data_IF_141252424066
#
_entry.id   IF_141252424066
#
_cell.length_a   1.000
_cell.length_b   1.000
_cell.length_c   1.000
_cell.angle_alpha   90.00
_cell.angle_beta   90.00
_cell.angle_gamma   90.00
#
_symmetry.space_group_name_H-M   'P 1'
#
loop_
_entity.id
_entity.type
_entity.pdbx_description
1 polymer ?
#
# COMPACT_ATOMS: atom_id res chain seq x y z
N UNK A 1 -0.22 -8.40 16.80
CA UNK A 1 0.98 -9.66 17.59
C UNK A 1 2.52 -8.92 16.80
N UNK A 2 3.28 -9.21 17.61
CA UNK A 2 4.67 -9.18 17.07
C UNK A 2 5.20 -9.95 16.04
N UNK A 3 5.72 -9.76 15.17
CA UNK A 3 6.74 -10.41 13.94
C UNK A 3 7.50 -11.34 14.14
N UNK A 4 7.64 -11.70 15.14
CA UNK A 4 8.51 -13.11 15.20
C UNK A 4 7.03 -13.97 15.88
N UNK A 5 6.26 -14.08 16.59
CA UNK A 5 5.43 -14.95 17.19
C UNK A 5 4.14 -15.34 15.14
N UNK A 6 4.08 -13.97 14.39
CA UNK A 6 3.61 -14.31 12.98
C UNK A 6 4.63 -15.24 12.35
N UNK A 7 5.74 -14.92 12.19
CA UNK A 7 7.09 -15.62 11.44
C UNK A 7 6.87 -17.23 12.56
N UNK A 8 6.78 -17.64 13.45
CA UNK A 8 6.87 -18.77 14.00
C UNK A 8 5.37 -19.35 13.82
N UNK A 9 4.60 -18.98 13.70
CA UNK A 9 3.14 -19.49 13.42
C UNK A 9 3.35 -20.15 11.81
N UNK A 10 3.67 -19.14 11.44
CA UNK A 10 4.16 -19.11 9.69
C UNK A 10 4.68 -20.56 9.22
N UNK A 11 6.11 -20.28 9.92
CA UNK A 11 7.11 -21.82 10.17
C UNK A 11 6.73 -23.19 10.49
N UNK A 12 5.59 -23.10 11.35
CA UNK A 12 5.03 -23.92 11.82
C UNK A 12 3.83 -24.88 10.73
N UNK A 13 3.16 -23.68 10.20
CA UNK A 13 2.27 -24.34 9.02
C UNK A 13 2.94 -24.68 7.70
N UNK A 14 3.74 -23.78 7.70
CA UNK A 14 5.00 -24.72 6.76
C UNK A 14 5.45 -26.01 6.99
N UNK A 15 5.78 -26.34 8.00
CA UNK A 15 6.17 -27.66 8.18
C UNK A 15 5.69 -28.61 7.95
N UNK A 16 4.07 -28.01 8.65
CA UNK A 16 2.94 -29.43 8.74
C UNK A 16 2.52 -29.54 7.30
N UNK A 17 2.28 -28.10 6.21
CA UNK A 17 1.71 -28.61 5.08
C UNK A 17 2.00 -29.92 4.22
N UNK A 18 2.84 -30.43 4.33
CA UNK A 18 3.14 -31.71 3.79
C UNK A 18 3.65 -31.64 2.03
N UNK A 19 2.95 -32.51 1.48
CA UNK A 19 3.01 -32.05 -0.01
C UNK A 19 1.78 -31.71 -0.94
N UNK A 20 0.90 -31.10 0.39
CA UNK A 20 -0.60 -30.68 -0.44
C UNK A 20 -0.36 -28.48 -0.66
N UNK A 21 -0.66 -28.31 -1.54
CA UNK A 21 -0.69 -26.95 -1.63
C UNK A 21 -1.29 -26.32 -1.13
N UNK A 22 -0.54 -25.32 -0.59
CA UNK A 22 -1.45 -24.31 0.77
C UNK A 22 -1.09 -22.41 0.15
N UNK A 23 -2.27 -21.62 0.70
CA UNK A 23 -2.13 -20.26 0.34
C UNK A 23 -2.01 -19.58 2.36
N UNK A 24 -0.66 -18.92 2.22
CA UNK A 24 -0.74 -18.64 3.51
C UNK A 24 -0.71 -16.73 3.32
N UNK A 25 -0.75 -16.49 4.02
CA UNK A 25 -1.25 -15.14 4.07
C UNK A 25 -0.59 -14.62 5.95
N UNK A 26 0.20 -13.48 5.63
CA UNK A 26 0.70 -12.91 6.77
C UNK A 26 0.81 -11.51 6.63
N UNK A 27 0.24 -11.04 8.02
CA UNK A 27 0.13 -9.74 8.42
C UNK A 27 1.19 -9.07 9.79
N UNK A 28 2.55 -8.32 8.95
CA UNK A 28 3.20 -7.99 10.30
C UNK A 28 2.80 -6.69 10.20
N UNK A 29 2.72 -6.38 11.74
CA UNK A 29 2.62 -5.21 12.46
C UNK A 29 3.46 -4.12 12.75
N UNK A 30 5.09 -4.54 12.60
CA UNK A 30 5.68 -4.15 13.23
C UNK A 30 6.19 -2.60 12.94
N UNK A 31 5.98 -2.44 12.03
CA UNK A 31 6.44 -0.88 11.26
C UNK A 31 5.27 0.18 11.36
N UNK A 32 4.71 -0.34 11.88
CA UNK A 32 3.00 0.61 12.93
C UNK A 32 3.44 1.18 13.92
N UNK A 33 2.80 2.47 14.04
CA UNK A 33 3.16 3.46 15.81
C UNK A 33 2.63 2.59 16.36
N UNK A 34 2.88 2.64 17.60
CA UNK A 34 4.24 3.29 18.17
C UNK A 34 5.38 2.43 17.69
N UNK A 35 6.94 2.73 17.67
CA UNK A 35 7.85 2.13 16.98
C UNK A 35 8.82 1.63 18.03
N UNK A 36 8.02 0.79 18.47
CA UNK A 36 9.34 0.40 20.41
C UNK A 36 10.55 -0.51 20.01
N UNK A 37 11.30 -0.69 18.68
CA UNK A 37 12.71 -1.21 18.57
C UNK A 37 12.61 -2.00 19.20
N UNK A 38 12.25 -3.42 18.65
CA UNK A 38 12.50 -4.87 18.49
C UNK A 38 13.47 -5.45 18.97
N UNK A 39 14.55 -4.79 19.54
CA UNK A 39 16.11 -5.42 20.12
C UNK A 39 17.31 -5.00 18.75
N UNK A 40 16.12 -4.01 18.13
CA UNK A 40 17.78 -4.04 17.12
C UNK A 40 17.51 -2.09 17.16
N UNK A 41 19.32 -2.37 17.31
CA UNK A 41 19.96 -0.21 17.65
C UNK A 41 19.32 0.22 16.60
N UNK A 42 18.32 1.19 17.08
CA UNK A 42 17.67 2.52 15.73
C UNK A 42 18.89 3.05 15.96
N UNK A 43 19.70 3.79 16.36
CA UNK A 43 20.85 4.71 16.62
C UNK A 43 21.83 4.25 15.27
N UNK A 44 22.12 3.26 14.24
CA UNK A 44 22.59 2.59 13.07
C UNK A 44 21.75 3.28 12.09
N UNK A 45 20.88 3.78 11.87
CA UNK A 45 19.93 4.45 11.10
C UNK A 45 19.76 5.81 11.45
N UNK A 46 20.14 6.60 12.25
CA UNK A 46 20.30 7.40 13.14
C UNK A 46 21.00 8.71 11.56
N UNK A 47 20.61 9.76 11.18
CA UNK A 47 21.10 10.63 10.36
C UNK A 47 21.07 11.94 10.98
N UNK A 48 22.68 12.33 11.09
CA UNK A 48 23.09 13.61 11.24
C UNK A 48 22.20 15.01 10.85
N UNK A 49 21.65 15.76 11.59
CA UNK A 49 20.84 16.74 11.27
C UNK A 49 20.06 17.82 11.97
N UNK A 50 19.92 19.17 11.73
CA UNK A 50 19.18 19.77 12.54
C UNK A 50 17.80 19.54 13.35
N UNK A 51 17.29 18.26 12.84
CA UNK A 51 16.13 18.09 13.48
C UNK A 51 16.20 16.51 14.12
N UNK A 52 17.07 16.68 15.24
CA UNK A 52 16.98 15.24 15.92
C UNK A 52 15.41 14.29 15.80
N UNK A 53 14.95 14.98 16.32
CA UNK A 53 13.07 14.07 16.66
C UNK A 53 13.15 13.30 15.72
N UNK A 54 12.77 14.13 14.44
CA UNK A 54 12.31 14.22 13.51
C UNK A 54 13.41 12.32 12.85
N UNK A 55 14.62 12.76 12.94
CA UNK A 55 15.70 11.80 12.35
C UNK A 55 15.59 11.15 13.55
N UNK A 56 15.58 10.59 14.68
CA UNK A 56 15.45 9.36 16.10
C UNK A 56 13.35 8.79 15.58
N UNK A 57 12.88 9.42 14.83
CA UNK A 57 11.49 9.25 15.09
C UNK A 57 11.59 7.78 13.46
N UNK A 58 11.86 8.54 12.61
CA UNK A 58 12.54 7.97 11.64
C UNK A 58 13.47 6.54 11.44
N UNK A 59 14.56 6.73 12.18
CA UNK A 59 15.48 5.94 12.76
C UNK A 59 14.66 4.73 13.25
N UNK A 60 13.76 5.07 14.14
CA UNK A 60 12.90 3.90 14.83
C UNK A 60 11.87 3.18 14.04
N UNK A 61 11.75 4.11 13.23
CA UNK A 61 10.62 3.21 12.13
C UNK A 61 11.40 2.10 11.03
N UNK A 62 12.79 2.86 10.82
CA UNK A 62 13.47 2.09 9.67
C UNK A 62 14.37 0.70 10.46
N UNK A 63 13.91 0.53 11.84
CA UNK A 63 14.18 -0.64 13.00
C UNK A 63 13.39 -1.32 12.54
N UNK A 64 12.15 -1.05 12.73
CA UNK A 64 11.17 -1.86 12.61
C UNK A 64 11.05 -2.56 11.64
N UNK A 65 11.18 -1.81 10.36
CA UNK A 65 11.32 -2.74 9.34
C UNK A 65 12.50 -3.48 8.52
N UNK A 66 13.66 -3.24 9.63
CA UNK A 66 15.01 -3.77 9.34
C UNK A 66 14.26 -5.27 10.10
N UNK A 67 13.73 -5.34 11.39
CA UNK A 67 13.16 -6.71 12.09
C UNK A 67 12.19 -7.60 11.39
N UNK A 68 11.12 -6.47 10.84
CA UNK A 68 10.38 -7.55 9.83
C UNK A 68 10.77 -8.03 8.91
N UNK A 69 11.95 -7.56 8.32
CA UNK A 69 12.92 -8.11 7.30
C UNK A 69 13.43 -9.31 7.71
N UNK A 70 14.28 -9.50 9.18
CA UNK A 70 14.82 -10.17 9.71
C UNK A 70 13.73 -11.37 10.28
N UNK A 71 12.38 -11.19 9.81
CA UNK A 71 11.73 -12.55 10.43
C UNK A 71 11.03 -13.08 9.52
N UNK A 72 10.92 -12.24 8.41
CA UNK A 72 10.32 -12.41 6.69
C UNK A 72 11.48 -13.78 6.30
N UNK A 73 12.51 -13.24 6.98
CA UNK A 73 14.18 -14.30 6.20
C UNK A 73 13.85 -15.58 6.70
N UNK A 74 13.41 -15.44 8.02
CA UNK A 74 13.16 -16.85 8.85
C UNK A 74 12.12 -17.73 7.90
N UNK A 75 10.87 -17.39 7.84
CA UNK A 75 10.03 -17.94 7.25
C UNK A 75 10.70 -18.49 5.36
N UNK A 76 11.38 -17.56 4.53
CA UNK A 76 11.86 -18.11 3.26
C UNK A 76 13.00 -18.82 3.75
N UNK A 77 13.94 -18.96 4.75
CA UNK A 77 14.19 -19.90 5.07
C UNK A 77 14.00 -21.28 5.59
N UNK A 78 12.59 -21.66 6.04
CA UNK A 78 11.93 -22.66 6.00
C UNK A 78 11.56 -23.52 4.43
N UNK A 79 11.15 -22.13 3.63
CA UNK A 79 10.91 -22.61 2.55
C UNK A 79 11.98 -23.11 1.74
N UNK A 80 13.63 -22.26 2.00
CA UNK A 80 14.47 -23.17 1.00
C UNK A 80 14.78 -24.31 1.92
N UNK A 81 14.54 -24.53 2.92
CA UNK A 81 14.56 -25.82 3.55
C UNK A 81 13.98 -27.08 3.34
N UNK A 82 12.31 -26.76 3.05
CA UNK A 82 11.75 -27.96 2.62
C UNK A 82 11.34 -27.58 0.72
N UNK A 83 12.29 -26.82 0.13
CA UNK A 83 12.26 -27.26 -1.10
C UNK A 83 11.12 -26.77 -2.08
N UNK A 84 10.35 -25.43 -1.01
CA UNK A 84 9.49 -24.74 -1.42
C UNK A 84 9.78 -23.85 -2.18
N UNK A 85 10.77 -23.15 -1.67
CA UNK A 85 11.03 -21.65 -1.80
C UNK A 85 10.92 -21.25 -3.26
N UNK A 86 11.72 -22.13 -4.31
CA UNK A 86 11.47 -22.05 -5.98
C UNK A 86 10.29 -22.51 -6.55
N UNK A 87 9.52 -23.02 -5.57
CA UNK A 87 8.21 -23.65 -6.01
C UNK A 87 7.00 -22.48 -5.76
N UNK A 88 7.43 -21.38 -5.09
CA UNK A 88 6.11 -20.97 -4.35
C UNK A 88 5.92 -19.26 -5.77
N UNK A 89 4.55 -18.54 -5.57
CA UNK A 89 4.72 -17.34 -5.27
C UNK A 89 4.98 -16.80 -4.12
N UNK A 90 5.79 -16.33 -3.89
CA UNK A 90 5.92 -14.83 -2.53
C UNK A 90 5.66 -13.33 -3.39
N UNK A 91 4.94 -12.68 -2.35
CA UNK A 91 4.25 -11.57 -2.33
C UNK A 91 4.70 -10.70 -1.05
N UNK A 92 5.27 -9.61 -1.39
CA UNK A 92 5.95 -8.67 -0.10
C UNK A 92 5.01 -7.09 -0.40
N UNK A 93 4.27 -6.79 0.15
CA UNK A 93 3.54 -5.18 0.21
C UNK A 93 3.12 -4.73 1.27
N UNK A 94 2.89 -3.70 1.05
CA UNK A 94 2.26 -2.75 2.28
C UNK A 94 1.10 -2.63 1.61
N UNK A 95 -0.26 -2.19 3.03
CA UNK A 95 -1.26 -1.02 2.74
C UNK A 95 -0.94 0.49 2.49
N UNK A 96 0.10 0.92 2.78
CA UNK A 96 0.07 2.61 2.82
C UNK A 96 1.66 2.72 2.87
N UNK A 97 1.86 3.70 3.10
CA UNK A 97 3.52 3.85 3.56
C UNK A 97 2.42 5.21 5.12
N UNK A 98 3.75 5.95 5.13
CA UNK A 98 3.20 7.12 6.69
C UNK A 98 4.09 8.26 6.54
N UNK A 99 3.54 9.61 7.16
CA UNK A 99 4.37 10.79 6.95
C UNK A 99 5.09 10.84 8.23
N UNK A 100 6.21 11.53 7.83
CA UNK A 100 7.15 11.97 9.21
C UNK A 100 7.52 13.53 9.01
N UNK A 101 6.52 14.62 8.47
CA UNK A 101 6.57 15.73 8.44
C UNK A 101 6.64 16.25 7.31
N UNK A 102 6.66 15.78 5.74
CA UNK A 102 6.04 15.72 4.64
C UNK A 102 5.05 16.34 4.59
N UNK A 103 4.95 17.40 4.08
CA UNK A 103 3.59 18.28 4.11
C UNK A 103 3.34 19.04 4.91
N UNK A 104 4.11 18.93 6.15
CA UNK A 104 3.77 19.16 7.48
C UNK A 104 2.60 18.18 8.44
N UNK A 105 2.61 17.12 7.53
CA UNK A 105 1.92 15.33 8.03
C UNK A 105 2.94 14.84 8.80
N UNK A 106 1.74 14.47 9.86
CA UNK A 106 2.41 13.16 10.32
C UNK A 106 1.49 12.29 10.95
N UNK A 107 1.53 10.82 10.35
CA UNK A 107 0.86 9.90 10.46
C UNK A 107 0.22 9.55 9.01
N UNK A 108 -0.88 8.63 8.94
CA UNK A 108 -1.41 8.26 7.69
C UNK A 108 -3.11 8.43 7.88
N UNK A 109 -3.93 7.96 6.58
CA UNK A 109 -5.17 8.07 6.55
C UNK A 109 -5.94 8.88 6.62
N UNK A 110 -5.52 10.69 6.00
CA UNK A 110 -5.77 11.67 5.80
C UNK A 110 -5.47 12.22 4.89
N UNK A 111 -4.53 11.73 4.33
CA UNK A 111 -3.88 12.87 2.68
C UNK A 111 -3.81 11.83 1.35
N UNK A 112 -3.36 11.62 0.73
CA UNK A 112 -2.98 10.77 -0.49
C UNK A 112 -1.66 11.17 -1.52
N UNK A 113 -0.59 11.87 -0.59
CA UNK A 113 0.57 12.11 -1.45
C UNK A 113 1.87 10.56 -1.25
N UNK A 114 2.77 11.14 -2.19
CA UNK A 114 3.16 9.63 -2.14
C UNK A 114 3.88 9.33 -0.89
N UNK A 115 4.53 9.92 -0.23
CA UNK A 115 4.52 8.86 1.58
C UNK A 115 3.46 8.26 1.88
N UNK A 116 2.67 7.90 1.62
CA UNK A 116 1.13 7.45 2.28
C UNK A 116 1.08 6.67 1.34
N UNK A 117 1.16 7.14 -0.11
CA UNK A 117 0.16 5.90 -0.85
C UNK A 117 1.28 5.34 -2.02
N UNK A 118 2.44 5.61 -2.26
CA UNK A 118 3.44 4.82 -2.62
C UNK A 118 3.87 3.58 -1.51
N UNK A 119 2.99 2.62 -2.24
CA UNK A 119 3.41 1.30 -1.71
C UNK A 119 4.79 0.38 -2.11
N UNK A 120 5.24 -0.76 -1.29
CA UNK A 120 6.13 -1.71 -1.92
C UNK A 120 5.20 -2.80 -2.71
N UNK A 121 5.90 -3.17 -3.63
CA UNK A 121 5.41 -4.62 -4.46
C UNK A 121 6.62 -5.33 -4.66
N UNK A 122 6.71 -6.29 -4.12
CA UNK A 122 7.72 -7.46 -4.31
C UNK A 122 7.15 -8.95 -4.94
N UNK A 123 7.46 -9.21 -6.24
CA UNK A 123 6.76 -10.70 -6.78
C UNK A 123 8.06 -11.27 -6.76
N UNK A 124 8.07 -12.75 -6.27
CA UNK A 124 9.09 -13.48 -6.68
C UNK A 124 8.25 -14.84 -7.49
N UNK A 125 8.17 -14.87 -8.63
CA UNK A 125 7.44 -16.12 -8.94
C UNK A 125 8.14 -17.84 -8.78
N UNK A 126 7.54 -18.75 -9.09
CA UNK A 126 8.34 -19.79 -9.15
C UNK A 126 9.38 -19.71 -10.52
N UNK A 127 10.37 -20.46 -10.20
CA UNK A 127 12.16 -20.32 -10.74
C UNK A 127 11.56 -20.93 -12.15
N UNK A 128 10.19 -21.83 -12.61
CA UNK A 128 9.99 -21.96 -14.10
C UNK A 128 8.83 -20.92 -14.28
N UNK A 129 8.70 -20.27 -14.24
CA UNK A 129 7.46 -19.02 -14.49
C UNK A 129 8.56 -17.62 -15.12
N UNK A 130 8.32 -17.14 -15.83
CA UNK A 130 8.67 -15.82 -16.03
C UNK A 130 7.70 -15.12 -15.83
N UNK A 131 7.92 -14.12 -15.02
CA UNK A 131 6.77 -12.61 -15.15
C UNK A 131 8.02 -11.40 -15.46
N UNK A 132 7.67 -10.83 -16.81
CA UNK A 132 7.86 -9.72 -17.18
C UNK A 132 7.16 -8.40 -17.24
N UNK A 133 7.59 -7.66 -16.25
CA UNK A 133 6.74 -6.42 -16.31
C UNK A 133 7.36 -5.18 -16.55
N UNK A 134 6.91 -4.05 -17.14
CA UNK A 134 7.15 -2.73 -17.83
C UNK A 134 7.65 -2.35 -16.27
N UNK A 135 8.85 -1.89 -15.50
CA UNK A 135 9.05 -0.99 -15.09
C UNK A 135 8.50 0.30 -14.55
N UNK A 136 7.70 0.85 -15.52
CA UNK A 136 6.40 2.04 -15.35
C UNK A 136 5.43 1.83 -15.41
N UNK A 137 5.21 0.40 -15.06
CA UNK A 137 3.88 0.15 -14.98
C UNK A 137 3.44 0.43 -12.94
N UNK A 138 2.11 1.11 -13.16
CA UNK A 138 1.43 1.82 -12.06
C UNK A 138 0.73 0.42 -11.91
N UNK A 139 1.22 -0.42 -10.74
CA UNK A 139 0.51 -1.48 -9.96
C UNK A 139 -0.29 -0.90 -8.99
N UNK A 140 -1.66 -1.75 -8.89
CA UNK A 140 -2.54 -1.16 -7.56
C UNK A 140 -2.59 -2.59 -6.77
N UNK A 141 -3.18 -2.27 -5.43
CA UNK A 141 -3.68 -3.49 -4.35
C UNK A 141 -4.08 -4.57 -5.16
N UNK A 142 -5.23 -4.09 -5.95
CA UNK A 142 -6.22 -5.10 -6.66
C UNK A 142 -5.46 -5.51 -7.84
N UNK A 143 -3.85 -5.69 -8.46
CA UNK A 143 -4.02 -6.42 -9.59
C UNK A 143 -2.85 -7.36 -8.83
N UNK A 144 -2.65 -7.40 -7.53
CA UNK A 144 -2.16 -8.43 -6.98
C UNK A 144 -2.85 -9.70 -7.15
N UNK A 145 -3.93 -10.17 -6.79
CA UNK A 145 -4.59 -11.16 -6.90
C UNK A 145 -5.06 -11.88 -8.48
N UNK A 146 -5.40 -10.65 -9.87
CA UNK A 146 -5.72 -11.23 -10.82
C UNK A 146 -4.02 -11.89 -11.21
N UNK A 147 -2.77 -11.18 -10.89
CA UNK A 147 -1.41 -12.13 -11.30
C UNK A 147 -1.72 -13.06 -10.77
N UNK A 148 -1.56 -13.47 -9.46
CA UNK A 148 -1.42 -14.66 -8.65
C UNK A 148 -2.03 -15.49 -9.36
N UNK A 149 -3.68 -15.44 -9.86
CA UNK A 149 -4.55 -16.48 -10.49
C UNK A 149 -3.80 -16.85 -11.42
N UNK A 150 -3.44 -15.93 -12.68
CA UNK A 150 -3.22 -15.73 -14.01
C UNK A 150 -1.90 -16.57 -14.10
N UNK A 151 -1.22 -16.49 -13.31
CA UNK A 151 0.37 -17.27 -12.51
C UNK A 151 0.02 -18.73 -12.75
N UNK A 152 -1.15 -19.08 -11.84
CA UNK A 152 -1.18 -20.60 -11.37
C UNK A 152 -2.61 -21.01 -12.33
N UNK A 153 -2.40 -20.15 -13.83
CA UNK A 153 -3.73 -20.51 -14.73
C UNK A 153 -5.01 -21.15 -14.05
N UNK A 154 -5.59 -20.47 -13.05
CA UNK A 154 -7.00 -20.33 -12.73
C UNK A 154 -7.52 -19.45 -13.65
N UNK A 155 -8.89 -19.34 -13.82
CA UNK A 155 -9.40 -18.57 -14.60
C UNK A 155 -9.72 -16.92 -13.41
N UNK A 156 -9.81 -15.75 -14.31
CA UNK A 156 -10.08 -15.18 -13.66
C UNK A 156 -11.61 -14.71 -13.30
N UNK A 157 -12.03 -14.48 -12.54
CA UNK A 157 -13.66 -14.26 -12.03
C UNK A 157 -14.13 -13.21 -12.79
N UNK A 158 -15.42 -12.86 -13.37
CA UNK A 158 -15.70 -11.65 -13.90
C UNK A 158 -16.15 -10.48 -13.04
N UNK A 159 -16.06 -10.77 -12.21
CA UNK A 159 -16.64 -9.76 -10.88
C UNK A 159 -14.60 -8.92 -10.67
N UNK A 160 -13.78 -9.19 -11.14
CA UNK A 160 -12.72 -8.87 -10.52
C UNK A 160 -12.38 -7.63 -11.15
N UNK A 161 -11.59 -6.64 -10.46
CA UNK A 161 -11.45 -5.19 -10.58
C UNK A 161 -10.17 -5.09 -11.51
N UNK A 162 -9.46 -5.46 -10.45
CA UNK A 162 -7.91 -5.24 -10.77
C UNK A 162 -7.33 -6.29 -12.48
N UNK A 163 -6.39 -5.98 -12.66
CA UNK A 163 -5.85 -6.72 -14.24
C UNK A 163 -4.28 -7.24 -13.82
N UNK A 164 -4.11 -8.59 -14.61
CA UNK A 164 -2.80 -9.04 -14.50
C UNK A 164 -1.86 -7.68 -14.72
N UNK A 165 -0.09 -7.65 -14.15
CA UNK A 165 0.55 -7.04 -14.18
C UNK A 165 1.33 -6.67 -15.65
N UNK A 166 1.00 -8.15 -16.36
CA UNK A 166 1.47 -8.05 -17.62
C UNK A 166 0.71 -7.21 -18.57
N UNK A 167 -0.33 -6.87 -17.74
CA UNK A 167 -1.20 -5.99 -19.02
C UNK A 167 -2.19 -5.15 -18.85
N UNK A 168 -2.13 -4.24 -17.44
CA UNK A 168 -2.56 -3.25 -17.40
C UNK A 168 -3.77 -2.36 -17.88
N UNK A 169 -4.35 -1.93 -17.91
CA UNK A 169 -4.97 -0.88 -18.84
C UNK A 169 -6.09 0.26 -18.20
N UNK A 170 -6.34 -0.23 -17.24
CA UNK A 170 -6.73 0.99 -16.19
C UNK A 170 -6.19 1.73 -16.03
N UNK A 171 -6.75 3.07 -15.14
CA UNK A 171 -5.96 4.05 -14.41
C UNK A 171 -5.99 3.46 -13.45
N UNK A 172 -4.63 4.06 -12.55
CA UNK A 172 -4.52 3.97 -11.27
C UNK A 172 -4.97 5.07 -10.46
N UNK A 173 -5.69 4.51 -9.45
CA UNK A 173 -6.85 5.59 -9.13
C UNK A 173 -6.43 4.56 -7.38
N UNK A 174 -6.60 6.03 -6.34
CA UNK A 174 -6.51 6.05 -4.74
C UNK A 174 -7.47 7.01 -4.14
N UNK A 175 -8.36 6.28 -3.72
CA UNK A 175 -9.57 7.33 -2.97
C UNK A 175 -9.25 7.22 -1.37
N UNK A 176 -9.75 7.88 -0.84
CA UNK A 176 -9.54 8.18 0.52
C UNK A 176 -10.72 8.95 0.91
N UNK A 177 -11.96 8.00 1.79
CA UNK A 177 -13.36 8.49 2.06
C UNK A 177 -13.04 9.08 3.59
N UNK A 178 -13.97 10.23 4.08
CA UNK A 178 -14.05 10.99 4.96
C UNK A 178 -14.02 10.17 6.32
N UNK A 179 -13.38 10.45 7.01
CA UNK A 179 -13.26 9.42 8.32
C UNK A 179 -13.63 10.51 9.53
N UNK A 180 -14.53 10.04 10.50
CA UNK A 180 -15.12 10.95 11.97
C UNK A 180 -13.84 10.92 12.91
N UNK A 181 -12.83 10.59 12.49
CA UNK A 181 -12.07 9.99 13.13
C UNK A 181 -10.70 10.79 13.01
N UNK A 182 -10.68 11.03 11.96
CA UNK A 182 -9.65 12.01 11.58
C UNK A 182 -9.84 13.57 11.33
N UNK A 183 -11.30 13.96 11.06
CA UNK A 183 -11.89 15.15 11.76
C UNK A 183 -12.19 15.81 12.76
N UNK A 184 -12.16 14.37 14.24
CA UNK A 184 -12.13 14.97 15.62
C UNK A 184 -10.52 14.93 15.88
N UNK A 185 -9.48 14.10 15.30
CA UNK A 185 -8.33 14.30 15.77
C UNK A 185 -7.26 15.14 15.29
N UNK A 186 -7.59 15.55 13.82
CA UNK A 186 -6.23 16.06 13.29
C UNK A 186 -7.22 17.22 13.04
N UNK A 187 -8.73 17.52 13.39
CA UNK A 187 -9.21 19.37 13.17
C UNK A 187 -10.66 19.20 11.57
N UNK A 188 -10.90 20.48 11.28
CA UNK A 188 -12.25 20.77 10.54
C UNK A 188 -11.07 20.57 8.87
N UNK A 189 -9.92 20.44 8.63
CA UNK A 189 -9.02 20.97 7.76
C UNK A 189 -9.56 19.02 6.80
N UNK A 190 -9.26 18.00 7.43
CA UNK A 190 -9.74 17.01 7.13
C UNK A 190 -10.90 16.51 6.58
N UNK A 191 -12.05 17.03 7.01
CA UNK A 191 -13.32 16.68 6.61
C UNK A 191 -13.56 16.73 4.89
N UNK A 192 -13.09 16.26 4.41
CA UNK A 192 -12.86 15.96 2.71
C UNK A 192 -12.97 14.14 2.28
N UNK A 193 -13.41 14.44 0.96
CA UNK A 193 -12.61 13.27 0.93
C UNK A 193 -11.68 13.45 -0.63
N UNK A 194 -10.90 12.61 -0.57
CA UNK A 194 -9.59 12.96 -1.75
C UNK A 194 -9.56 11.81 -2.77
N UNK A 195 -9.10 11.89 -3.80
CA UNK A 195 -8.97 11.10 -4.63
C UNK A 195 -7.86 11.22 -5.94
N UNK A 196 -6.60 10.61 -5.89
CA UNK A 196 -5.19 10.41 -6.38
C UNK A 196 -5.91 10.09 -8.04
N UNK A 197 -5.22 10.51 -8.98
CA UNK A 197 -5.34 9.91 -10.13
C UNK A 197 -3.76 10.10 -10.91
N UNK A 198 -3.32 8.91 -11.75
CA UNK A 198 -2.34 9.03 -12.59
C UNK A 198 -2.61 8.98 -13.42
N UNK A 199 -1.42 9.49 -14.40
CA UNK A 199 -1.46 9.31 -16.05
C UNK A 199 -0.10 9.91 -16.44
N UNK A 200 1.01 8.79 -16.83
CA UNK A 200 2.20 8.97 -17.09
C UNK A 200 3.12 9.39 -15.84
N UNK A 201 3.65 10.44 -15.92
CA UNK A 201 4.25 11.02 -14.91
C UNK A 201 3.77 11.68 -14.08
N UNK A 202 2.12 12.15 -14.31
CA UNK A 202 1.16 12.87 -13.67
C UNK A 202 0.36 12.74 -12.52
N UNK A 203 0.47 13.17 -11.58
CA UNK A 203 -0.31 12.83 -10.47
C UNK A 203 -1.26 14.20 -9.90
N UNK A 204 -2.80 13.75 -10.30
CA UNK A 204 -3.75 14.58 -10.15
C UNK A 204 -4.55 14.25 -8.46
N UNK A 205 -4.67 15.29 -7.94
CA UNK A 205 -4.92 15.27 -6.31
C UNK A 205 -6.96 16.03 -6.46
N UNK A 206 -7.90 15.53 -6.29
CA UNK A 206 -8.53 16.35 -6.27
C UNK A 206 -9.35 15.92 -4.89
N UNK A 207 -9.85 16.59 -4.53
CA UNK A 207 -10.51 17.13 -3.04
C UNK A 207 -12.20 17.44 -3.28
N UNK A 208 -13.00 17.15 -1.87
CA UNK A 208 -14.36 17.06 -2.32
C UNK A 208 -14.71 18.70 -1.54
N UNK A 209 -13.91 19.42 -1.03
CA UNK A 209 -13.59 20.50 -0.67
C UNK A 209 -13.11 21.55 -1.60
N UNK A 210 -13.33 22.75 -1.70
CA UNK A 210 -13.39 23.83 -2.29
C UNK A 210 -12.27 24.30 -1.90
N UNK A 211 -11.15 24.83 -2.90
CA UNK A 211 -9.68 25.86 -1.96
C UNK A 211 -8.67 25.18 -1.18
N UNK A 212 -8.91 23.52 -1.12
CA UNK A 212 -7.92 22.36 -0.42
C UNK A 212 -6.75 22.80 -0.74
N UNK A 213 -5.95 22.91 0.31
CA UNK A 213 -4.23 23.44 -0.65
C UNK A 213 -3.46 22.07 -0.53
N UNK A 214 -3.94 20.87 -0.26
CA UNK A 214 -3.61 19.56 -0.90
C UNK A 214 -4.46 19.03 -2.20
N UNK A 215 -5.19 20.00 -2.80
CA UNK A 215 -5.52 19.44 -3.85
C UNK A 215 -4.70 19.95 -4.91
N UNK A 216 -4.15 19.39 -6.30
CA UNK A 216 -3.18 20.20 -7.11
C UNK A 216 -3.12 18.82 -8.48
N UNK A 217 -1.97 19.73 -8.99
CA UNK A 217 -1.23 18.43 -10.38
C UNK A 217 0.42 18.30 -10.21
N UNK A 218 1.16 17.36 -10.09
CA UNK A 218 2.23 17.17 -10.11
C UNK A 218 2.65 16.07 -10.87
N UNK A 219 3.80 17.19 -11.16
CA UNK A 219 5.04 15.70 -11.90
C UNK A 219 5.69 15.14 -11.20
N UNK A 220 5.27 13.94 -11.11
CA UNK A 220 6.25 13.14 -10.15
C UNK A 220 7.83 13.05 -10.65
N UNK A 221 8.47 12.79 -11.74
CA UNK A 221 9.41 12.89 -12.30
C UNK A 221 10.34 14.04 -12.07
N UNK A 222 9.41 15.16 -12.45
CA UNK A 222 10.55 16.19 -11.96
C UNK A 222 10.37 16.74 -10.58
N UNK A 223 9.28 16.66 -9.86
CA UNK A 223 9.09 16.99 -8.51
C UNK A 223 8.04 15.66 -7.61
N UNK A 224 9.03 14.55 -7.22
CA UNK A 224 8.58 13.23 -6.53
C UNK A 224 8.22 13.79 -5.09
N UNK A 225 8.44 14.89 -4.62
CA UNK A 225 8.06 15.94 -3.40
C UNK A 225 6.66 16.40 -3.46
N UNK A 226 6.00 16.52 -4.33
CA UNK A 226 4.76 16.77 -4.67
C UNK A 226 4.52 18.71 -4.05
N UNK A 227 5.27 19.06 -4.27
CA UNK A 227 5.91 20.39 -3.49
C UNK A 227 5.44 21.81 -4.94
N UNK A 228 5.39 21.15 -6.18
CA UNK A 228 5.04 22.79 -6.99
C UNK A 228 3.33 22.31 -7.75
N UNK A 229 2.46 22.94 -7.28
CA UNK A 229 1.23 22.57 -8.22
C UNK A 229 1.04 22.85 -9.86
N UNK A 230 1.47 22.32 -10.54
CA UNK A 230 0.92 22.79 -11.97
C UNK A 230 -0.25 22.88 -12.24
N UNK A 231 -1.55 23.12 -11.66
CA UNK A 231 -2.84 22.93 -12.19
C UNK A 231 -3.40 24.20 -12.66
N UNK A 232 -2.88 25.56 -12.33
CA UNK A 232 -3.19 26.44 -13.33
C UNK A 232 -2.26 26.71 -14.63
N UNK A 233 -0.95 25.93 -14.87
CA UNK A 233 -0.40 25.89 -15.86
C UNK A 233 -0.61 25.30 -16.89
N UNK A 234 -1.29 24.12 -16.69
CA UNK A 234 -1.38 22.67 -17.19
C UNK A 234 -3.08 22.15 -17.69
N UNK A 235 -3.70 23.49 -17.27
CA UNK A 235 -5.06 22.94 -17.47
C UNK A 235 -5.82 22.48 -18.30
N UNK A 236 -4.89 21.68 -19.83
CA UNK A 236 -5.22 21.07 -20.67
C UNK A 236 -5.35 19.16 -19.93
N UNK A 237 -3.65 18.56 -19.16
CA UNK A 237 -3.61 17.78 -18.53
C UNK A 237 -4.80 17.86 -17.53
N UNK A 238 -4.48 18.24 -16.49
CA UNK A 238 -6.38 18.11 -15.89
C UNK A 238 -7.24 17.75 -16.04
N UNK A 239 -7.77 18.89 -17.18
CA UNK A 239 -9.49 18.32 -18.03
C UNK A 239 -9.01 16.79 -18.66
N UNK A 240 -8.34 16.74 -19.20
CA UNK A 240 -7.81 14.99 -19.96
C UNK A 240 -8.13 14.06 -18.98
N UNK A 241 -7.50 14.02 -17.74
CA UNK A 241 -7.29 12.92 -16.60
C UNK A 241 -8.33 13.10 -15.88
N UNK A 242 -9.18 14.41 -15.70
CA UNK A 242 -10.69 14.25 -15.07
C UNK A 242 -11.51 13.47 -16.06
N UNK A 243 -11.52 13.82 -17.37
CA UNK A 243 -12.06 12.97 -18.40
C UNK A 243 -12.49 11.62 -18.41
N UNK A 244 -10.91 11.47 -18.13
CA UNK A 244 -10.06 9.76 -18.42
C UNK A 244 -10.93 8.81 -17.36
N UNK A 245 -10.71 9.60 -15.94
CA UNK A 245 -11.34 9.12 -14.42
C UNK A 245 -12.67 8.75 -14.62
N UNK A 246 -13.43 10.21 -15.49
CA UNK A 246 -15.09 9.61 -15.36
C UNK A 246 -15.70 9.16 -16.60
N UNK A 247 -14.98 8.36 -17.75
CA UNK A 247 -15.24 8.02 -18.80
C UNK A 247 -15.02 5.95 -18.05
N UNK A 248 -13.81 5.80 -17.26
CA UNK A 248 -13.56 4.45 -16.55
C UNK A 248 -14.40 4.41 -15.57
N UNK A 249 -14.88 5.55 -14.56
CA UNK A 249 -16.03 5.09 -13.36
C UNK A 249 -17.47 5.31 -14.01
N UNK A 250 -17.78 5.77 -14.69
CA UNK A 250 -18.78 5.58 -15.36
C UNK A 250 -18.94 3.61 -16.38
N UNK A 251 -18.38 3.42 -16.62
CA UNK A 251 -17.67 1.79 -16.87
C UNK A 251 -18.35 0.78 -15.87
N UNK A 252 -17.83 0.82 -14.41
CA UNK A 252 -18.12 1.09 -13.22
C UNK A 252 -19.45 0.26 -13.40
N UNK A 253 -20.11 -1.06 -12.79
CA UNK A 253 -21.11 -0.90 -11.83
C UNK A 253 -20.55 -0.72 -10.07
N UNK A 254 -21.59 0.01 -9.99
CA UNK A 254 -21.62 0.64 -8.29
C UNK A 254 -21.53 -0.42 -7.69
N UNK A 255 -20.57 -0.75 -6.96
CA UNK A 255 -21.13 -1.85 -5.67
C UNK A 255 -22.68 -1.60 -5.00
N UNK A 256 -23.54 -2.40 -4.64
CA UNK A 256 -24.72 -2.15 -3.76
C UNK A 256 -24.21 -2.48 -2.27
N UNK A 257 -24.64 -0.98 -1.93
CA UNK A 257 -24.48 -0.89 -0.26
C UNK A 257 -24.84 -2.04 0.46
N UNK A 258 -25.96 -2.77 -0.16
CA UNK A 258 -26.35 -3.82 0.62
C UNK A 258 -25.76 -4.64 0.96
N UNK A 259 -24.39 -4.84 0.12
CA UNK A 259 -23.56 -6.41 0.45
C UNK A 259 -22.14 -6.29 1.03
N UNK A 260 -21.93 -4.89 2.02
CA UNK A 260 -21.09 -5.10 2.96
C UNK A 260 -21.48 -5.96 3.83
N UNK A 261 -20.00 -7.50 4.11
CA UNK A 261 -20.47 -8.11 4.77
C UNK A 261 -21.11 -7.54 6.07
N UNK A 262 -21.65 -7.83 6.90
CA UNK A 262 -21.90 -7.68 8.68
C UNK A 262 -20.40 -7.93 8.97
N UNK A 263 -19.65 -7.10 9.46
CA UNK A 263 -18.66 -7.48 10.52
C UNK A 263 -18.80 -8.25 11.45
N UNK A 264 -18.36 -9.65 11.97
CA UNK A 264 -18.67 -10.04 13.14
C UNK A 264 -18.24 -8.66 14.54
N UNK A 265 -18.60 -9.15 15.65
CA UNK A 265 -18.20 -7.89 16.86
C UNK A 265 -16.86 -7.64 16.66
N UNK A 266 -16.28 -9.22 17.08
CA UNK A 266 -14.82 -9.43 17.22
C UNK A 266 -13.85 -8.78 16.32
N UNK A 267 -14.43 -9.32 14.67
CA UNK A 267 -13.19 -8.45 13.66
C UNK A 267 -13.69 -7.23 13.48
N UNK A 268 -14.95 -6.32 14.00
CA UNK A 268 -15.08 -4.87 14.34
C UNK A 268 -14.11 -4.31 15.05
N UNK A 269 -14.12 -5.08 15.91
CA UNK A 269 -13.39 -4.46 16.95
C UNK A 269 -11.56 -4.83 16.82
N UNK A 270 -11.34 -5.55 16.47
CA UNK A 270 -9.73 -5.86 15.72
C UNK A 270 -9.75 -4.50 14.79
N UNK A 271 -10.33 -4.49 13.49
CA UNK A 271 -10.07 -3.24 12.99
C UNK A 271 -10.01 -2.14 13.51
N UNK A 272 -10.85 -1.49 14.46
CA UNK A 272 -11.51 -0.14 15.19
C UNK A 272 -9.84 -0.57 16.00
N UNK A 273 -9.36 -1.44 16.75
CA UNK A 273 -7.55 -1.39 17.10
C UNK A 273 -6.93 -1.16 16.01
N UNK A 274 -6.57 -0.96 14.91
CA UNK A 274 -6.01 -1.24 13.69
C UNK A 274 -6.16 0.10 12.95
N UNK A 275 -7.21 0.84 13.98
CA UNK A 275 -6.79 2.46 13.05
C UNK A 275 -8.00 2.41 12.22
N UNK A 276 -8.85 1.41 11.56
CA UNK A 276 -9.55 0.83 10.71
C UNK A 276 -11.09 1.50 11.07
#
# INVERSE_FOLDING_TARGET
RDGAEVSELAINAIERASDNPFFLFLNYFDPHDPYDGHGTSWEQFLKPGPDFARSKVLAEYDSEILYMDEQLGRVFDTLRKQGLYDRSWIVVTNDHGEHFGEHELEGHGFSLYEPVVRGVLIIKPPADVSLELDPNTRAQSVDIMPTLLQGLGINLPSTMEGEPLDRITHPAIVELYRSAGNVRWKGERFRRELRALYDGDYKLLLSSKDEDPDAGLFDLRNDPDETNDLHAELPDVVNAMVTRFETWSASRTPLNEERAPDLDPETRRQMEALGY
#
